data_IF_230349773869
#
_entry.id   IF_230349773869
#
_cell.length_a   1.000
_cell.length_b   1.000
_cell.length_c   1.000
_cell.angle_alpha   90.00
_cell.angle_beta   90.00
_cell.angle_gamma   90.00
#
_symmetry.space_group_name_H-M   'P 1'
#
loop_
_entity.id
_entity.type
_entity.pdbx_description
1 polymer ?
#
# COMPACT_ATOMS: atom_id res chain seq x y z
N UNK A 1 -5.79 9.13 -25.92
CA UNK A 1 -5.93 9.90 -24.64
C UNK A 1 -7.27 9.90 -23.91
N UNK A 2 -7.13 8.84 -22.75
CA UNK A 2 -8.69 9.44 -22.20
C UNK A 2 -9.32 9.93 -21.12
N UNK A 3 -10.09 10.95 -21.95
CA UNK A 3 -10.31 12.24 -20.45
C UNK A 3 -12.31 11.67 -20.34
N UNK A 4 -12.38 11.90 -19.44
CA UNK A 4 -13.80 11.18 -19.01
C UNK A 4 -13.58 12.35 -17.49
N UNK A 5 -15.01 12.63 -17.13
CA UNK A 5 -15.67 13.60 -16.02
C UNK A 5 -16.41 12.59 -14.97
N UNK A 6 -16.32 12.90 -13.80
CA UNK A 6 -17.09 12.69 -12.65
C UNK A 6 -17.41 13.81 -11.78
N UNK A 7 -18.47 13.94 -11.19
CA UNK A 7 -18.67 15.27 -9.84
C UNK A 7 -18.29 14.56 -8.65
N UNK A 8 -17.91 15.27 -7.99
CA UNK A 8 -17.86 15.62 -6.22
C UNK A 8 -19.53 15.65 -5.77
N UNK A 9 -19.65 14.25 -4.87
CA UNK A 9 -20.74 13.84 -4.19
C UNK A 9 -20.58 13.92 -3.04
N UNK A 10 -21.61 13.95 -2.15
CA UNK A 10 -21.48 14.05 -0.77
C UNK A 10 -20.77 13.70 0.24
N UNK A 11 -20.30 14.10 1.07
CA UNK A 11 -18.87 14.10 1.84
C UNK A 11 -17.42 13.87 0.72
N UNK A 12 -17.31 14.95 -0.24
CA UNK A 12 -16.44 14.55 -1.22
C UNK A 12 -15.95 13.37 -1.60
N UNK A 13 -16.70 12.50 -1.92
CA UNK A 13 -16.86 11.07 -2.55
C UNK A 13 -17.00 11.69 -4.35
N UNK A 14 -15.93 10.78 -5.12
CA UNK A 14 -16.08 10.48 -6.05
C UNK A 14 -16.33 9.08 -6.33
N UNK A 15 -16.00 8.38 -8.24
CA UNK A 15 -15.77 7.63 -8.67
C UNK A 15 -15.10 7.11 -9.59
N UNK A 16 -14.48 5.87 -9.73
CA UNK A 16 -13.47 6.15 -10.67
C UNK A 16 -14.46 5.60 -11.92
N UNK A 17 -14.65 6.45 -13.15
CA UNK A 17 -15.13 6.15 -14.41
C UNK A 17 -15.28 4.43 -15.00
N UNK A 18 -16.07 4.01 -15.21
CA UNK A 18 -16.20 2.82 -16.09
C UNK A 18 -14.91 2.77 -16.97
N UNK A 19 -14.73 3.70 -18.02
CA UNK A 19 -14.28 3.53 -19.15
C UNK A 19 -12.36 3.36 -18.69
N UNK A 20 -12.25 4.02 -17.20
CA UNK A 20 -10.66 3.85 -16.52
C UNK A 20 -10.66 2.45 -15.70
N UNK A 21 -11.49 2.02 -14.84
CA UNK A 21 -11.66 0.93 -14.51
C UNK A 21 -11.59 -0.17 -15.44
N UNK A 22 -12.34 -0.33 -16.54
CA UNK A 22 -12.06 -1.37 -17.47
C UNK A 22 -10.29 -1.29 -18.26
N UNK A 23 -9.94 -0.11 -18.31
CA UNK A 23 -9.07 -0.14 -19.18
C UNK A 23 -8.08 -0.34 -17.96
N UNK A 24 -7.96 -0.38 -16.80
CA UNK A 24 -6.46 -0.80 -16.08
C UNK A 24 -6.92 -2.15 -15.08
N UNK A 25 -7.99 -2.70 -15.45
CA UNK A 25 -8.35 -3.27 -14.71
C UNK A 25 -8.71 -3.10 -14.00
N UNK A 26 -9.09 -2.22 -12.96
CA UNK A 26 -8.82 -1.91 -11.42
C UNK A 26 -10.67 -2.86 -11.14
N UNK A 27 -10.56 -3.66 -9.54
CA UNK A 27 -11.58 -4.07 -9.08
C UNK A 27 -11.27 -3.57 -7.69
N UNK A 28 -12.64 -3.69 -6.57
CA UNK A 28 -12.54 -4.00 -5.23
C UNK A 28 -11.24 -4.16 -4.64
N UNK A 29 -10.45 -4.72 -5.34
CA UNK A 29 -9.25 -4.82 -4.05
C UNK A 29 -7.84 -4.22 -4.45
N UNK A 30 -8.45 -3.05 -5.45
CA UNK A 30 -7.23 -1.84 -5.42
C UNK A 30 -7.40 -1.05 -4.36
N UNK A 31 -6.50 -0.21 -3.81
CA UNK A 31 -6.29 0.81 -3.35
C UNK A 31 -5.67 2.41 -4.06
N UNK A 32 -6.92 3.66 -4.21
CA UNK A 32 -6.90 4.02 -4.58
C UNK A 32 -5.58 5.07 -3.83
N UNK A 33 -4.51 5.69 -4.28
CA UNK A 33 -3.42 6.13 -3.92
C UNK A 33 -3.03 8.17 -4.42
N UNK A 34 -3.92 8.86 -3.55
CA UNK A 34 -3.73 10.36 -4.05
C UNK A 34 -2.49 11.19 -3.61
N UNK A 35 -1.81 11.67 -4.33
CA UNK A 35 -0.49 12.31 -4.67
C UNK A 35 -0.23 13.92 -5.19
N UNK A 36 -0.09 14.69 -4.48
CA UNK A 36 0.16 16.16 -5.10
C UNK A 36 1.46 16.04 -5.57
N UNK A 37 1.68 16.66 -6.88
CA UNK A 37 3.17 16.78 -7.37
C UNK A 37 3.90 17.78 -6.67
N UNK A 38 5.32 18.29 -6.64
CA UNK A 38 6.10 19.52 -7.16
C UNK A 38 5.01 20.55 -7.76
N UNK A 39 4.12 20.34 -9.24
CA UNK A 39 3.27 20.97 -9.76
C UNK A 39 2.53 21.49 -9.27
N UNK A 40 2.03 20.93 -8.11
CA UNK A 40 0.19 21.19 -7.58
C UNK A 40 -0.34 20.25 -8.42
N UNK A 41 -0.02 19.53 -9.13
CA UNK A 41 -0.79 18.43 -9.84
C UNK A 41 -1.08 17.51 -8.81
N UNK A 42 -2.83 16.95 -9.11
CA UNK A 42 -3.24 15.40 -8.42
C UNK A 42 -3.16 14.46 -9.19
N UNK A 43 -2.21 13.32 -8.69
CA UNK A 43 -1.84 12.17 -9.51
C UNK A 43 -2.53 10.78 -9.01
N UNK A 44 -3.23 10.01 -9.38
CA UNK A 44 -3.98 8.76 -8.99
C UNK A 44 -2.79 7.67 -9.27
N UNK A 45 -2.53 6.92 -8.20
CA UNK A 45 -1.94 5.66 -7.97
C UNK A 45 -3.07 4.63 -7.87
N UNK A 46 -2.98 3.53 -8.42
CA UNK A 46 -3.66 2.45 -8.27
C UNK A 46 -2.64 1.57 -7.76
N UNK A 47 -3.06 0.91 -6.55
CA UNK A 47 -1.88 -0.35 -6.40
C UNK A 47 -3.06 -1.34 -5.60
N UNK A 48 -2.53 -2.69 -5.46
CA UNK A 48 -3.20 -3.77 -4.83
C UNK A 48 -2.82 -3.58 -3.44
N UNK A 49 -3.87 -4.35 -2.69
CA UNK A 49 -3.86 -4.55 -1.39
C UNK A 49 -2.79 -5.18 -0.79
N UNK A 50 -1.79 -4.98 -0.22
CA UNK A 50 -1.18 -6.03 0.22
C UNK A 50 -1.41 -6.20 1.71
N UNK A 51 -1.41 -7.77 2.19
CA UNK A 51 -1.51 -7.67 3.25
C UNK A 51 -0.57 -8.83 3.85
N UNK A 52 -0.49 -8.31 5.10
CA UNK A 52 0.90 -9.24 5.78
C UNK A 52 1.05 -10.68 5.54
N UNK A 53 0.61 -11.34 4.93
CA UNK A 53 0.55 -12.77 4.75
C UNK A 53 0.99 -12.78 2.92
N UNK A 54 0.91 -11.44 2.45
CA UNK A 54 1.28 -11.66 1.17
C UNK A 54 2.97 -10.87 1.12
N UNK A 55 3.31 -10.33 2.45
CA UNK A 55 4.48 -9.81 2.79
C UNK A 55 5.31 -10.86 3.50
N UNK A 56 4.81 -11.66 3.77
CA UNK A 56 5.47 -12.76 4.98
C UNK A 56 6.17 -13.91 3.47
N UNK A 57 7.55 -14.07 3.85
CA UNK A 57 8.18 -14.96 2.86
C UNK A 57 8.54 -13.62 1.74
N UNK A 58 8.16 -12.67 1.26
CA UNK A 58 8.76 -11.91 0.16
C UNK A 58 10.13 -11.53 0.62
N UNK A 59 10.24 -11.18 1.90
CA UNK A 59 11.52 -10.78 1.76
C UNK A 59 12.32 -11.92 2.85
N UNK A 60 13.21 -12.45 2.49
CA UNK A 60 14.27 -13.64 2.94
C UNK A 60 15.60 -12.69 3.11
N UNK A 61 15.77 -12.93 4.78
CA UNK A 61 17.28 -12.35 5.15
C UNK A 61 17.90 -13.21 4.43
N UNK A 62 19.31 -12.68 4.08
CA UNK A 62 20.35 -13.08 3.34
C UNK A 62 21.61 -14.20 4.18
N UNK A 63 21.15 -14.25 5.33
CA UNK A 63 20.93 -14.91 6.11
C UNK A 63 19.95 -15.74 6.88
N UNK A 64 20.01 -17.19 7.83
CA UNK A 64 19.03 -17.92 7.65
C UNK A 64 19.24 -17.63 9.74
N UNK A 65 18.58 -16.72 9.67
CA UNK A 65 17.94 -16.55 11.35
C UNK A 65 17.43 -17.11 12.17
N UNK A 66 17.93 -18.12 13.11
CA UNK A 66 17.00 -18.40 13.99
C UNK A 66 15.86 -17.90 14.77
N UNK A 67 14.88 -17.78 14.77
CA UNK A 67 13.29 -17.15 15.39
C UNK A 67 14.19 -17.02 16.88
N UNK A 68 14.63 -17.85 17.15
CA UNK A 68 14.77 -18.25 19.04
C UNK A 68 15.84 -17.34 19.59
N UNK A 69 17.04 -17.67 18.74
CA UNK A 69 17.92 -16.48 19.29
C UNK A 69 17.59 -14.84 18.65
N UNK A 70 16.73 -14.73 17.53
CA UNK A 70 16.71 -13.58 17.86
C UNK A 70 15.82 -12.73 19.06
N UNK A 71 15.16 -13.24 19.39
CA UNK A 71 13.59 -13.67 20.36
C UNK A 71 14.56 -13.13 21.57
N UNK A 72 15.62 -14.19 22.11
CA UNK A 72 16.30 -13.95 23.55
C UNK A 72 17.50 -12.83 23.22
N UNK A 73 17.71 -12.56 21.90
CA UNK A 73 18.77 -11.21 21.88
C UNK A 73 17.87 -10.29 22.37
N UNK A 74 16.34 -10.02 22.03
CA UNK A 74 15.23 -8.72 21.68
C UNK A 74 15.42 -8.65 23.51
N UNK A 75 14.79 -9.86 24.04
CA UNK A 75 14.86 -9.49 25.47
C UNK A 75 15.85 -9.53 26.36
N UNK A 76 17.07 -9.99 25.91
CA UNK A 76 18.72 -9.60 26.85
C UNK A 76 19.19 -8.26 26.80
N UNK A 77 18.29 -7.41 25.79
CA UNK A 77 18.52 -5.71 25.46
C UNK A 77 17.74 -5.47 26.33
N UNK A 78 16.48 -5.92 26.35
CA UNK A 78 15.60 -4.72 27.47
C UNK A 78 16.20 -4.98 29.13
N UNK A 79 16.55 -5.59 29.57
CA UNK A 79 16.70 -6.13 30.92
C UNK A 79 17.91 -4.98 31.20
N UNK A 80 18.67 -4.79 29.87
CA UNK A 80 19.67 -3.42 30.13
C UNK A 80 19.54 -1.95 30.55
N UNK A 81 18.21 -1.60 30.58
CA UNK A 81 17.84 -0.28 30.77
C UNK A 81 17.05 -0.55 32.79
N UNK A 82 17.48 -1.11 33.03
CA UNK A 82 16.73 -1.25 34.36
C UNK A 82 18.16 -0.84 35.78
#
# INVERSE_FOLDING_TARGET
MIKVETNIYDKFQTVVPKKIRETMGLTKNHIIEWTINDKGKVELSFRKKVTDDDVIGMVSLKEKTNAVKLVEDLYKKGDKKS
#
